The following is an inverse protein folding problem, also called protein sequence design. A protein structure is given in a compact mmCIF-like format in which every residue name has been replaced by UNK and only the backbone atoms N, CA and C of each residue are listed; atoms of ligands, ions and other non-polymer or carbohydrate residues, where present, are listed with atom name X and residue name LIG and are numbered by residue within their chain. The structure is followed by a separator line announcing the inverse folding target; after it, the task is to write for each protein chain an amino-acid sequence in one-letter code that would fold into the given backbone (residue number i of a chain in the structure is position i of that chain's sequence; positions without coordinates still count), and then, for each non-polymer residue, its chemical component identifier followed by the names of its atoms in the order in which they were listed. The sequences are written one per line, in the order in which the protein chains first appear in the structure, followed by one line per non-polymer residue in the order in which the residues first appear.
data_IF_522001217578
#
_entry.id   IF_522001217578
#
_cell.length_a   1.000
_cell.length_b   1.000
_cell.length_c   1.000
_cell.angle_alpha   90.00
_cell.angle_beta   90.00
_cell.angle_gamma   90.00
#
_symmetry.space_group_name_H-M   'P 1'
#
loop_
_entity.id
_entity.type
_entity.pdbx_description
1 polymer ?
#
# COMPACT_ATOMS: atom_id res chain seq x y z
N UNK A 1 69.78 30.42 45.82
CA UNK A 1 68.33 29.81 46.81
C UNK A 1 66.89 30.60 46.79
N UNK A 2 66.83 31.80 45.82
CA UNK A 2 66.21 32.36 45.50
C UNK A 2 64.94 32.09 44.07
N UNK A 3 65.34 31.70 42.97
CA UNK A 3 64.53 31.22 41.91
C UNK A 3 64.18 29.72 41.94
N UNK A 4 64.40 28.45 42.61
CA UNK A 4 63.51 27.63 42.53
C UNK A 4 61.99 27.70 43.19
N UNK A 5 62.59 28.65 44.79
CA UNK A 5 60.97 29.34 45.22
C UNK A 5 60.44 30.01 44.50
N UNK A 6 60.95 31.32 44.00
CA UNK A 6 59.89 31.88 43.12
C UNK A 6 58.96 30.74 42.00
N UNK A 7 59.80 29.58 41.33
CA UNK A 7 59.08 28.91 40.42
C UNK A 7 58.22 28.41 41.25
N UNK A 8 58.26 27.30 41.93
CA UNK A 8 57.43 26.67 43.35
C UNK A 8 56.29 27.49 43.75
N UNK A 9 56.51 28.78 44.06
CA UNK A 9 55.40 29.92 44.39
C UNK A 9 54.12 29.46 42.72
N UNK A 10 54.73 29.78 42.14
CA UNK A 10 54.23 30.27 41.02
C UNK A 10 53.67 29.50 40.37
N UNK A 11 53.68 28.22 40.36
CA UNK A 11 52.99 26.78 40.15
C UNK A 11 51.55 26.65 41.40
N UNK A 12 52.34 26.93 42.57
CA UNK A 12 51.44 26.94 43.41
C UNK A 12 50.36 27.83 42.86
N UNK A 13 50.33 28.95 42.97
CA UNK A 13 49.62 29.91 42.51
C UNK A 13 48.48 29.65 40.65
N UNK A 14 49.14 29.04 39.61
CA UNK A 14 48.49 28.72 39.15
C UNK A 14 47.65 26.92 39.37
N UNK A 15 47.85 26.34 40.48
CA UNK A 15 46.99 25.44 40.80
C UNK A 15 46.08 25.84 41.48
N UNK A 16 45.96 26.80 42.05
CA UNK A 16 45.31 27.89 43.35
C UNK A 16 43.96 28.10 42.66
N UNK A 17 44.73 29.38 41.08
CA UNK A 17 43.80 29.77 40.44
C UNK A 17 42.99 29.18 39.38
N UNK A 18 43.20 27.52 39.13
CA UNK A 18 42.41 26.40 38.48
C UNK A 18 41.80 26.16 39.30
N UNK A 19 41.88 25.66 40.88
CA UNK A 19 41.05 25.26 41.65
C UNK A 19 39.73 26.66 41.73
N UNK A 20 40.02 27.23 42.22
CA UNK A 20 39.23 28.89 41.86
C UNK A 20 38.32 28.83 40.40
N UNK A 21 38.96 28.47 39.54
CA UNK A 21 37.79 28.57 38.17
C UNK A 21 37.12 27.12 38.00
N UNK A 22 37.49 26.17 38.66
CA UNK A 22 36.78 24.69 38.97
C UNK A 22 35.26 24.79 39.67
N UNK A 23 35.75 25.88 40.73
CA UNK A 23 34.76 26.08 41.78
C UNK A 23 33.57 27.03 41.00
N UNK A 24 34.46 27.99 40.66
CA UNK A 24 33.73 28.83 40.02
C UNK A 24 32.65 28.59 38.96
N UNK A 25 33.15 27.24 37.76
CA UNK A 25 32.07 26.76 36.60
C UNK A 25 30.86 25.47 37.07
N UNK A 26 30.84 25.58 38.96
CA UNK A 26 30.46 25.11 39.07
C UNK A 26 28.70 25.87 39.77
N UNK A 27 28.40 25.96 38.02
CA UNK A 27 27.39 26.47 37.81
C UNK A 27 26.27 25.76 38.45
N UNK A 28 25.57 26.31 39.88
CA UNK A 28 24.39 25.64 40.26
C UNK A 28 23.60 25.01 39.19
N UNK A 29 23.38 23.94 39.38
CA UNK A 29 22.49 23.51 38.72
C UNK A 29 20.69 23.56 39.36
N UNK A 30 20.50 24.93 38.89
CA UNK A 30 19.34 25.27 39.39
C UNK A 30 18.16 24.40 39.37
N UNK A 31 18.30 24.08 40.92
CA UNK A 31 17.06 22.86 41.16
C UNK A 31 15.92 23.24 40.92
N UNK A 32 14.76 22.47 39.79
CA UNK A 32 13.70 22.44 39.66
C UNK A 32 12.34 22.37 40.12
N UNK A 33 12.05 23.97 40.92
CA UNK A 33 11.07 23.57 41.62
C UNK A 33 9.67 23.14 40.64
N UNK A 34 9.14 22.24 41.72
CA UNK A 34 7.95 21.67 41.05
C UNK A 34 6.81 23.41 41.04
N UNK A 35 6.60 23.87 42.08
CA UNK A 35 5.72 24.72 42.04
C UNK A 35 5.95 25.41 40.42
N UNK A 36 7.27 25.62 39.48
CA UNK A 36 7.25 26.59 38.59
C UNK A 36 6.32 25.97 36.97
N UNK A 37 6.01 24.86 37.27
CA UNK A 37 4.47 24.58 36.23
C UNK A 37 3.25 24.84 36.48
N UNK A 38 2.82 25.14 37.87
CA UNK A 38 1.71 26.01 38.15
C UNK A 38 1.56 27.36 37.36
N UNK A 39 0.20 27.01 36.95
CA UNK A 39 -0.41 28.33 36.20
C UNK A 39 -0.05 29.83 37.29
N UNK A 40 0.55 30.73 36.48
CA UNK A 40 0.31 32.20 37.44
C UNK A 40 -0.37 32.97 36.50
N UNK A 41 -1.46 33.85 37.46
CA UNK A 41 -1.60 35.43 36.97
C UNK A 41 -0.99 36.12 36.19
N UNK A 42 0.40 36.06 36.19
CA UNK A 42 1.81 36.91 36.44
C UNK A 42 1.50 37.33 34.85
N UNK A 43 1.25 38.63 34.09
CA UNK A 43 1.48 38.90 32.40
C UNK A 43 2.60 38.04 31.98
N UNK A 44 4.08 37.94 32.86
CA UNK A 44 5.06 37.70 32.49
C UNK A 44 5.63 35.90 32.90
N UNK A 45 4.15 35.39 33.00
CA UNK A 45 4.36 33.57 33.72
C UNK A 45 5.19 32.65 32.44
N UNK A 46 4.68 33.30 30.86
CA UNK A 46 4.99 32.58 29.78
C UNK A 46 6.54 32.63 29.78
N UNK A 47 7.18 33.44 30.20
CA UNK A 47 8.48 33.92 29.75
C UNK A 47 9.02 33.48 31.42
N UNK A 48 8.79 33.55 32.23
CA UNK A 48 9.13 32.34 33.49
C UNK A 48 9.03 30.58 33.12
N UNK A 49 8.25 30.13 32.22
CA UNK A 49 7.64 29.03 31.83
C UNK A 49 8.84 28.74 30.73
N UNK A 50 9.17 29.40 29.83
CA UNK A 50 9.94 29.42 28.73
C UNK A 50 11.19 28.47 28.67
N UNK A 51 12.30 29.03 30.29
CA UNK A 51 13.44 28.17 30.29
C UNK A 51 12.91 26.98 30.84
N UNK A 52 12.12 26.58 31.50
CA UNK A 52 11.65 24.72 31.84
C UNK A 52 11.23 24.38 30.78
N UNK A 53 10.46 24.98 29.94
CA UNK A 53 9.97 24.49 29.04
C UNK A 53 11.32 24.14 27.85
N UNK A 54 12.44 24.78 27.43
CA UNK A 54 13.28 24.33 26.58
C UNK A 54 14.61 23.45 27.16
N UNK A 55 14.18 23.70 28.42
CA UNK A 55 15.19 22.78 29.46
C UNK A 55 14.51 21.14 29.47
N UNK A 56 13.40 21.14 29.30
CA UNK A 56 12.63 19.61 29.46
C UNK A 56 12.84 18.65 28.43
N UNK A 57 13.25 17.32 28.14
CA UNK A 57 12.90 16.56 27.50
C UNK A 57 11.87 16.34 26.79
N UNK A 58 12.01 16.27 25.33
CA UNK A 58 10.64 15.75 24.66
C UNK A 58 10.38 13.88 25.32
N UNK A 59 8.94 14.26 25.60
CA UNK A 59 7.72 13.11 26.23
C UNK A 59 7.65 12.32 25.02
N UNK A 60 7.90 11.26 24.79
CA UNK A 60 7.37 10.47 23.84
C UNK A 60 5.83 9.81 24.14
N UNK A 61 5.25 10.29 23.09
CA UNK A 61 3.74 9.73 23.19
C UNK A 61 3.09 8.74 21.99
N UNK A 62 2.98 7.75 22.63
CA UNK A 62 2.82 6.59 21.43
C UNK A 62 0.96 6.78 21.61
N UNK A 63 0.47 7.53 20.33
CA UNK A 63 -0.53 7.30 19.96
C UNK A 63 -1.18 6.42 19.11
N UNK A 64 -2.08 5.63 20.00
CA UNK A 64 -2.61 4.11 19.28
C UNK A 64 -3.51 4.79 18.08
N UNK A 65 -3.84 4.59 16.85
CA UNK A 65 -4.35 5.37 16.07
C UNK A 65 -4.77 4.36 14.80
N UNK A 66 -5.91 4.12 13.97
CA UNK A 66 -5.93 2.83 13.57
C UNK A 66 -6.48 3.84 12.03
N UNK A 67 -5.40 3.55 11.58
CA UNK A 67 -5.19 4.05 10.05
C UNK A 67 -5.23 2.81 9.59
N UNK A 68 -6.98 3.32 8.67
CA UNK A 68 -7.41 2.22 7.86
C UNK A 68 -6.58 2.07 7.01
N UNK A 69 -6.42 1.06 6.30
CA UNK A 69 -5.39 0.33 4.74
C UNK A 69 -5.84 0.88 3.62
N UNK A 70 -6.85 1.88 3.59
CA UNK A 70 -7.56 2.37 2.48
C UNK A 70 -8.22 3.38 2.68
N UNK A 71 -8.18 4.03 1.79
CA UNK A 71 -9.35 5.67 1.62
C UNK A 71 -11.05 5.17 1.46
N UNK A 72 -11.85 6.09 2.01
CA UNK A 72 -13.38 5.83 1.16
C UNK A 72 -13.20 5.64 -0.33
N UNK A 73 -12.33 6.49 -0.94
CA UNK A 73 -12.22 6.21 -2.56
C UNK A 73 -11.66 4.78 -3.27
N UNK A 74 -10.63 4.30 -2.21
CA UNK A 74 -10.02 2.96 -3.01
C UNK A 74 -10.57 1.70 -2.54
N UNK A 75 -11.93 2.05 -1.65
CA UNK A 75 -12.80 1.39 -1.50
C UNK A 75 -13.90 1.18 -2.40
N UNK A 76 -14.33 2.25 -2.79
CA UNK A 76 -15.06 2.14 -4.17
C UNK A 76 -14.41 1.95 -4.90
N UNK A 77 -13.13 2.77 -5.39
CA UNK A 77 -12.80 2.11 -6.85
C UNK A 77 -12.25 0.32 -6.95
N UNK A 78 -12.28 -0.54 -5.70
CA UNK A 78 -12.21 -1.29 -5.51
C UNK A 78 -13.39 -2.67 -5.79
N UNK A 79 -14.66 -1.63 -6.04
CA UNK A 79 -16.21 -2.44 -5.89
C UNK A 79 -16.01 -2.07 -6.86
N UNK A 80 -15.62 -1.29 -7.87
CA UNK A 80 -16.40 -0.68 -9.47
C UNK A 80 -15.40 -1.30 -9.90
N UNK A 81 -14.49 -1.74 -9.68
CA UNK A 81 -13.93 -2.50 -10.73
C UNK A 81 -13.98 -4.81 -10.38
N UNK A 82 -14.30 -4.80 -9.25
CA UNK A 82 -15.30 -6.02 -9.59
C UNK A 82 -16.53 -6.60 -10.24
N UNK A 83 -17.20 -5.51 -10.30
CA UNK A 83 -18.20 -5.07 -10.57
C UNK A 83 -18.35 -5.53 -12.42
N UNK A 84 -17.43 -4.53 -12.84
CA UNK A 84 -16.74 -4.53 -14.44
C UNK A 84 -15.87 -5.85 -14.62
N UNK A 85 -15.47 -6.57 -13.92
CA UNK A 85 -14.66 -8.35 -14.12
C UNK A 85 -15.88 -9.08 -14.19
N UNK A 86 -17.30 -8.84 -13.35
CA UNK A 86 -18.17 -9.81 -13.39
C UNK A 86 -19.16 -9.54 -14.68
N UNK A 87 -19.29 -8.27 -15.04
CA UNK A 87 -20.07 -7.95 -16.15
C UNK A 87 -19.27 -8.40 -17.62
N UNK A 88 -17.70 -8.31 -17.60
CA UNK A 88 -16.85 -9.01 -18.72
C UNK A 88 -17.26 -10.33 -18.82
N UNK A 89 -16.95 -11.20 -17.65
CA UNK A 89 -17.34 -12.47 -17.77
C UNK A 89 -18.27 -13.24 -18.02
N UNK A 90 -19.54 -12.39 -17.45
CA UNK A 90 -21.12 -12.67 -18.08
C UNK A 90 -21.07 -12.84 -19.82
N UNK A 91 -20.70 -11.52 -19.89
CA UNK A 91 -20.47 -11.17 -21.33
C UNK A 91 -19.89 -12.16 -22.45
N UNK A 92 -18.85 -12.16 -21.60
CA UNK A 92 -18.03 -13.55 -22.23
C UNK A 92 -18.65 -14.85 -22.53
N UNK A 93 -19.34 -15.28 -21.21
CA UNK A 93 -20.34 -15.78 -21.03
C UNK A 93 -21.47 -16.28 -22.04
N UNK A 94 -22.07 -15.23 -22.13
CA UNK A 94 -23.14 -15.31 -23.40
C UNK A 94 -22.67 -15.14 -24.99
N UNK A 95 -21.38 -15.12 -25.55
CA UNK A 95 -20.87 -15.04 -26.46
C UNK A 95 -20.49 -16.42 -26.76
N UNK A 96 -19.92 -16.86 -26.06
CA UNK A 96 -19.54 -18.27 -25.99
C UNK A 96 -20.68 -19.38 -26.44
N UNK A 97 -21.79 -18.85 -25.48
CA UNK A 97 -23.11 -19.97 -25.49
C UNK A 97 -23.70 -19.38 -26.85
N UNK A 98 -23.80 -18.47 -27.64
CA UNK A 98 -23.90 -17.90 -28.95
C UNK A 98 -23.13 -19.00 -30.22
N UNK A 99 -22.07 -18.61 -29.67
CA UNK A 99 -21.03 -19.10 -30.84
C UNK A 99 -21.34 -20.46 -30.83
N UNK A 100 -21.45 -21.43 -29.47
CA UNK A 100 -21.91 -22.98 -29.65
C UNK A 100 -23.07 -23.12 -30.40
N UNK A 101 -24.05 -22.13 -30.09
CA UNK A 101 -25.61 -22.64 -30.88
C UNK A 101 -25.76 -22.03 -32.07
N UNK A 102 -24.88 -21.35 -32.84
CA UNK A 102 -24.45 -21.11 -34.30
C UNK A 102 -23.94 -22.31 -34.75
N UNK A 103 -22.70 -23.00 -33.92
CA UNK A 103 -22.06 -23.83 -34.41
C UNK A 103 -22.84 -25.49 -34.71
N UNK A 104 -23.86 -25.35 -33.97
CA UNK A 104 -24.61 -26.69 -33.73
C UNK A 104 -25.62 -26.48 -34.98
N UNK A 105 -26.30 -25.11 -35.21
CA UNK A 105 -27.17 -24.51 -35.97
C UNK A 105 -26.34 -25.23 -37.75
N UNK A 106 -25.25 -24.67 -38.01
CA UNK A 106 -24.46 -25.08 -38.51
C UNK A 106 -24.29 -27.00 -39.08
N UNK A 107 -23.79 -27.37 -37.99
CA UNK A 107 -23.69 -28.53 -38.09
C UNK A 107 -24.85 -29.63 -38.68
N UNK A 108 -26.09 -28.91 -38.04
CA UNK A 108 -27.48 -30.06 -38.38
C UNK A 108 -27.73 -29.36 -39.76
N UNK A 109 -27.40 -27.96 -40.64
CA UNK A 109 -27.54 -27.92 -42.03
C UNK A 109 -27.06 -28.80 -42.73
N UNK A 110 -25.57 -28.89 -42.22
CA UNK A 110 -24.52 -29.77 -43.39
C UNK A 110 -25.23 -31.46 -43.12
N UNK A 111 -25.66 -31.42 -42.22
CA UNK A 111 -25.92 -33.23 -41.95
C UNK A 111 -27.32 -33.06 -42.67
N UNK A 112 -28.38 -32.44 -42.21
CA UNK A 112 -29.46 -32.42 -43.86
C UNK A 112 -29.09 -32.48 -44.96
N UNK A 113 -27.43 -31.49 -45.85
CA UNK A 113 -27.51 -31.63 -47.08
C UNK A 113 -27.00 -33.23 -47.36
N UNK A 114 -25.84 -33.61 -46.26
CA UNK A 114 -25.23 -35.08 -46.40
C UNK A 114 -26.41 -35.89 -47.09
N UNK A 115 -27.96 -36.32 -46.25
CA UNK A 115 -28.70 -36.69 -46.26
C UNK A 115 -29.46 -36.68 -47.65
N UNK A 116 -29.69 -35.01 -48.07
CA UNK A 116 -29.91 -35.22 -49.47
C UNK A 116 -29.09 -35.81 -50.35
N UNK A 117 -27.75 -35.42 -50.35
CA UNK A 117 -26.95 -35.93 -51.20
C UNK A 117 -26.70 -37.71 -51.27
N UNK A 118 -26.85 -38.11 -50.38
CA UNK A 118 -27.10 -39.90 -49.97
C UNK A 118 -28.27 -40.07 -50.89
N UNK A 119 -28.97 -39.34 -50.56
CA UNK A 119 -31.13 -39.88 -51.13
C UNK A 119 -30.79 -39.83 -52.74
N UNK A 120 -29.87 -38.73 -53.34
CA UNK A 120 -30.16 -37.85 -54.72
C UNK A 120 -28.81 -39.11 -55.40
N UNK A 121 -27.89 -39.34 -54.43
CA UNK A 121 -27.05 -40.42 -55.32
C UNK A 121 -27.74 -42.26 -54.83
N UNK A 122 -28.61 -42.52 -54.56
CA UNK A 122 -28.87 -43.27 -54.28
C UNK A 122 -30.27 -44.03 -55.34
N UNK A 123 -30.94 -42.77 -55.58
CA UNK A 123 -31.96 -42.52 -56.55
C UNK A 123 -31.70 -42.91 -58.05
N UNK A 124 -30.00 -41.90 -58.12
CA UNK A 124 -29.42 -41.83 -59.27
C UNK A 124 -28.82 -43.53 -59.82
N UNK A 125 -28.32 -44.12 -58.65
CA UNK A 125 -27.97 -45.69 -58.81
C UNK A 125 -29.08 -46.61 -59.25
N UNK A 126 -30.07 -46.26 -58.89
CA UNK A 126 -31.27 -46.79 -58.85
C UNK A 126 -32.06 -46.52 -60.58
N UNK A 127 -31.62 -45.63 -61.01
CA UNK A 127 -31.94 -45.26 -62.37
C UNK A 127 -31.47 -46.05 -63.10
N UNK A 128 -29.75 -45.93 -62.74
CA UNK A 128 -28.73 -46.44 -63.95
C UNK A 128 -29.26 -47.98 -63.71
N UNK A 129 -29.56 -48.53 -62.36
CA UNK A 129 -29.90 -49.85 -62.55
C UNK A 129 -31.06 -50.51 -63.95
N UNK A 130 -32.16 -49.40 -63.28
CA UNK A 130 -33.10 -49.73 -64.35
C UNK A 130 -32.93 -49.76 -65.77
N UNK A 131 -31.97 -49.08 -66.17
CA UNK A 131 -31.53 -48.59 -67.27
C UNK A 131 -30.64 -49.53 -68.18
N UNK A 132 -29.71 -50.67 -66.93
CA UNK A 132 -28.93 -51.07 -67.63
C UNK A 132 -29.80 -52.79 -67.61
N UNK A 133 -30.98 -52.69 -67.18
CA UNK A 133 -31.32 -54.00 -66.89
C UNK A 133 -32.71 -54.01 -67.97
N UNK A 134 -33.25 -53.13 -68.77
CA UNK A 134 -34.34 -52.35 -69.78
C UNK A 134 -33.41 -52.82 -70.96
N UNK A 135 -32.02 -52.47 -71.25
CA UNK A 135 -31.35 -52.81 -72.47
C UNK A 135 -31.17 -54.56 -72.30
N UNK A 136 -31.01 -55.29 -71.53
CA UNK A 136 -30.98 -56.50 -71.58
C UNK A 136 -32.03 -57.57 -72.16
N UNK A 137 -33.37 -56.56 -72.65
CA UNK A 137 -34.51 -57.73 -72.73
C UNK A 137 -34.87 -57.55 -74.20
#
# INVERSE_FOLDING_TARGET
MNVVKKILILHLLFVCQQILFARLSMARKEEMNPLNFMPSSSLLYPLDFQQNWQASEPIPLEIHYDVPAYGYKDLLMALEYQNDLEHYDKERGEVKRRIIEEQKRLEENLWRKIQLLKMKEKNLQNRNFLRARKDQI
#
